data_IF_366265616766
#
_entry.id   IF_366265616766
#
_cell.length_a   1.000
_cell.length_b   1.000
_cell.length_c   1.000
_cell.angle_alpha   90.00
_cell.angle_beta   90.00
_cell.angle_gamma   90.00
#
_symmetry.space_group_name_H-M   'P 1'
#
loop_
_entity.id
_entity.type
_entity.pdbx_description
1 polymer ?
#
# COMPACT_ATOMS: atom_id res chain seq x y z
N UNK A 1 -12.23 -6.32 11.76
CA UNK A 1 -12.13 -5.13 11.21
C UNK A 1 -12.01 -4.58 9.62
N UNK A 2 -12.61 -4.23 9.19
CA UNK A 2 -12.63 -3.63 7.64
C UNK A 2 -12.01 -2.83 7.21
N UNK A 3 -11.22 -2.65 5.92
CA UNK A 3 -10.49 -1.40 5.09
C UNK A 3 -11.55 -0.80 4.22
N UNK A 4 -11.88 0.64 4.23
CA UNK A 4 -12.22 1.40 3.58
C UNK A 4 -12.10 1.95 1.86
N UNK A 5 -10.74 2.45 3.09
CA UNK A 5 -9.97 3.35 1.65
C UNK A 5 -8.65 3.46 2.43
N UNK A 6 -7.78 3.56 1.51
CA UNK A 6 -6.37 3.45 1.38
C UNK A 6 -6.12 5.04 0.69
N UNK A 7 -5.32 5.76 1.30
CA UNK A 7 -4.44 7.10 0.29
C UNK A 7 -3.21 7.14 0.91
N UNK A 8 -2.63 6.89 -0.62
CA UNK A 8 -0.88 6.66 -0.81
C UNK A 8 -0.58 8.13 -1.31
N UNK A 9 0.55 8.60 -0.81
CA UNK A 9 1.72 9.64 -1.42
C UNK A 9 2.99 10.01 -0.86
N UNK A 10 3.83 10.23 -2.08
CA UNK A 10 5.24 9.59 -1.70
C UNK A 10 5.92 8.69 -1.38
N UNK A 11 5.34 7.71 -1.55
CA UNK A 11 5.49 6.10 -0.73
C UNK A 11 5.65 5.02 -2.21
N UNK A 12 7.25 4.68 -1.90
CA UNK A 12 7.70 3.30 -2.92
C UNK A 12 7.92 3.57 -4.28
N UNK A 13 6.72 3.12 -5.18
CA UNK A 13 6.43 3.92 -6.47
C UNK A 13 5.65 4.82 -6.62
N UNK A 14 5.09 5.54 -5.68
CA UNK A 14 3.85 6.05 -5.67
C UNK A 14 4.07 7.47 -5.69
N UNK A 15 5.41 8.27 -6.45
CA UNK A 15 5.26 9.38 -6.32
C UNK A 15 3.90 10.78 -5.98
N UNK A 16 3.32 10.59 -6.86
CA UNK A 16 1.63 11.09 -6.62
C UNK A 16 1.02 10.75 -5.97
N UNK A 17 -0.18 11.16 -5.81
CA UNK A 17 -1.50 10.69 -4.33
C UNK A 17 -1.99 9.88 -5.05
N UNK A 18 -2.32 8.41 -4.88
CA UNK A 18 -3.22 7.13 -4.94
C UNK A 18 -3.88 7.21 -4.24
N UNK A 19 -5.37 6.80 -4.51
CA UNK A 19 -6.52 6.42 -3.68
C UNK A 19 -7.03 5.22 -4.20
N UNK A 20 -7.00 4.02 -3.27
CA UNK A 20 -7.90 2.71 -2.97
C UNK A 20 -9.07 2.67 -2.31
N UNK A 21 -10.01 2.73 -2.92
CA UNK A 21 -11.24 2.28 -2.56
C UNK A 21 -11.80 1.22 -2.15
N UNK A 22 -11.57 0.57 -1.34
CA UNK A 22 -11.76 -1.21 -1.03
C UNK A 22 -12.85 -1.37 -0.60
N UNK A 23 -14.30 -0.50 -0.63
CA UNK A 23 -15.61 0.05 -0.28
C UNK A 23 -16.10 -0.59 -2.05
N UNK A 24 -15.44 -0.45 -2.56
CA UNK A 24 -15.87 -0.43 -4.24
C UNK A 24 -15.70 -1.82 -4.76
N UNK A 25 -15.25 -2.80 -3.95
CA UNK A 25 -14.78 -4.12 -4.02
C UNK A 25 -16.08 -5.08 -3.60
N UNK A 26 -17.12 -4.17 -2.66
CA UNK A 26 -17.98 -4.87 -2.26
C UNK A 26 -17.64 -5.61 -0.89
N UNK A 27 -18.56 -6.76 -0.94
CA UNK A 27 -18.72 -7.46 0.16
C UNK A 27 -17.74 -8.92 0.13
N UNK A 28 -17.64 -8.64 -0.74
CA UNK A 28 -16.59 -10.33 -1.08
C UNK A 28 -15.43 -9.92 0.37
N UNK A 29 -14.83 -10.92 0.99
CA UNK A 29 -13.95 -10.99 1.86
C UNK A 29 -12.22 -11.00 0.58
N UNK A 30 -12.50 -11.88 -0.48
CA UNK A 30 -11.02 -12.34 -1.21
C UNK A 30 -11.33 -11.44 -2.23
N UNK A 31 -10.32 -10.10 -2.39
CA UNK A 31 -9.50 -9.58 -4.36
C UNK A 31 -8.06 -9.91 -4.21
N UNK A 32 -8.08 -9.48 -5.53
CA UNK A 32 -6.80 -9.60 -6.26
C UNK A 32 -6.02 -8.58 -6.31
N UNK A 33 -4.73 -8.38 -5.98
CA UNK A 33 -3.47 -7.29 -6.28
C UNK A 33 -2.32 -7.94 -7.40
N UNK A 34 -3.58 -7.60 -8.63
CA UNK A 34 -2.31 -7.87 -9.72
C UNK A 34 -1.64 -6.43 -10.69
N UNK A 35 -0.82 -6.88 -11.62
CA UNK A 35 0.04 -6.07 -12.11
C UNK A 35 1.58 -6.42 -12.33
N UNK A 36 2.69 -6.19 -13.14
CA UNK A 36 4.20 -6.68 -13.47
C UNK A 36 4.84 -6.57 -11.94
N UNK A 37 6.15 -6.97 -11.93
CA UNK A 37 7.17 -6.99 -11.34
C UNK A 37 7.17 -5.27 -11.31
N UNK A 38 7.79 -5.13 -9.79
CA UNK A 38 7.99 -3.41 -9.50
C UNK A 38 6.77 -2.38 -9.56
N UNK A 39 5.51 -2.61 -10.00
CA UNK A 39 4.72 -2.00 -9.84
C UNK A 39 4.27 -1.63 -8.52
N UNK A 40 4.55 -1.89 -7.50
CA UNK A 40 4.46 -1.03 -6.37
C UNK A 40 3.23 -2.19 -5.79
N UNK A 41 2.91 -3.22 -5.87
CA UNK A 41 1.79 -4.47 -5.17
C UNK A 41 2.32 -4.55 -3.54
N UNK A 42 3.64 -4.89 -3.46
CA UNK A 42 3.63 -5.08 -2.10
C UNK A 42 3.79 -3.54 -1.43
N UNK A 43 4.47 -2.48 -1.98
CA UNK A 43 4.53 -1.07 -1.55
C UNK A 43 2.86 -1.12 -0.61
N UNK A 44 1.36 -1.44 -1.49
CA UNK A 44 0.21 -1.28 -1.35
C UNK A 44 0.07 -1.64 0.12
N UNK A 45 0.49 -3.02 0.25
CA UNK A 45 0.68 -3.84 1.76
C UNK A 45 1.55 -2.91 2.94
N UNK A 46 2.72 -2.67 2.38
CA UNK A 46 3.43 -1.97 3.02
C UNK A 46 2.84 -0.74 4.18
N UNK A 47 2.18 -0.13 2.97
CA UNK A 47 1.59 1.39 3.25
C UNK A 47 0.28 0.75 4.12
N UNK A 48 -0.92 -0.48 4.10
CA UNK A 48 -1.72 -0.66 4.86
C UNK A 48 -1.04 -0.88 6.26
N UNK A 49 0.02 -1.55 6.24
CA UNK A 49 0.57 -1.89 7.70
C UNK A 49 1.12 -0.61 8.20
N UNK A 50 1.51 0.01 7.55
CA UNK A 50 2.43 1.77 7.83
C UNK A 50 1.20 2.58 8.73
N UNK A 51 0.31 2.54 7.59
CA UNK A 51 -0.80 3.70 8.08
C UNK A 51 -1.56 2.44 9.39
N UNK A 52 -1.88 1.65 9.47
CA UNK A 52 -2.09 0.60 10.81
C UNK A 52 -1.46 0.59 12.16
N UNK A 53 0.02 0.61 11.89
CA UNK A 53 0.51 0.11 12.53
C UNK A 53 2.37 0.75 13.18
N UNK A 54 2.23 2.02 12.02
CA UNK A 54 3.41 2.91 12.14
C UNK A 54 4.68 1.85 11.76
N UNK A 55 4.43 0.94 11.44
CA UNK A 55 5.85 -0.30 10.75
C UNK A 55 5.12 -0.80 9.31
N UNK A 56 6.45 -1.14 8.59
CA UNK A 56 6.56 -2.24 7.46
C UNK A 56 6.27 -3.73 8.19
N UNK A 57 5.73 -4.33 6.85
CA UNK A 57 6.00 -5.96 7.15
C UNK A 57 7.31 -6.40 7.46
N UNK A 58 7.95 -5.65 6.95
CA UNK A 58 9.56 -6.43 7.24
C UNK A 58 10.15 -5.54 7.96
N UNK A 59 10.96 -6.57 9.33
CA UNK A 59 11.34 -6.24 10.50
C UNK A 59 12.90 -5.58 10.18
N UNK A 60 13.16 -6.00 9.16
CA UNK A 60 14.69 -5.55 8.56
C UNK A 60 14.63 -4.80 7.61
N UNK A 61 13.62 -4.11 7.13
CA UNK A 61 13.50 -2.88 6.21
C UNK A 61 12.40 -1.76 6.84
N UNK A 62 12.07 -1.40 7.95
CA UNK A 62 11.80 -0.93 8.54
C UNK A 62 11.37 0.90 7.85
N UNK A 63 12.25 1.23 6.97
CA UNK A 63 12.21 2.35 6.39
C UNK A 63 12.55 2.16 4.82
N UNK A 64 12.79 1.16 4.06
CA UNK A 64 12.64 0.45 3.18
C UNK A 64 11.20 1.32 2.13
N UNK A 65 10.99 1.86 1.34
CA UNK A 65 9.64 2.17 1.03
C UNK A 65 8.59 3.10 1.28
N UNK A 66 9.05 3.51 2.40
CA UNK A 66 8.69 4.70 3.21
C UNK A 66 8.46 6.08 2.15
N UNK A 67 9.53 6.37 1.59
CA UNK A 67 9.73 6.99 0.94
C UNK A 67 9.53 6.82 -0.89
N UNK A 68 9.38 8.03 -1.30
CA UNK A 68 9.25 7.74 -3.05
C UNK A 68 10.77 7.16 -3.61
N UNK A 69 10.54 6.28 -4.31
CA UNK A 69 11.52 6.01 -5.15
C UNK A 69 11.89 6.90 -6.74
N UNK A 70 11.17 7.36 -6.70
CA UNK A 70 10.72 8.38 -7.91
C UNK A 70 11.24 9.79 -7.65
N UNK A 71 11.36 10.45 -6.12
CA UNK A 71 11.74 11.64 -5.67
C UNK A 71 13.19 11.99 -6.27
#
# INVERSE_FOLDING_TARGET
MKLHSLEIQAFGPFSGKETINFSALGENPLFLIDGPTGAGKTSILHAVCYALYGETTDSDRKELGLRCDHA
#
